data_IF_248374175853
#
_entry.id   IF_248374175853
#
_cell.length_a   1.000
_cell.length_b   1.000
_cell.length_c   1.000
_cell.angle_alpha   90.00
_cell.angle_beta   90.00
_cell.angle_gamma   90.00
#
_symmetry.space_group_name_H-M   'P 1'
#
loop_
_entity.id
_entity.type
_entity.pdbx_description
1 polymer ?
2 polymer ?
3 non-polymer ?
4 water ?
#
# COMPACT_ATOMS: atom_id res chain seq x y z
N UNK A 1 9.07 15.89 25.50
CA UNK A 1 9.65 16.95 24.63
C UNK A 1 9.39 16.65 23.14
N UNK A 2 9.96 17.47 22.25
CA UNK A 2 9.70 17.38 20.81
C UNK A 2 10.21 16.05 20.26
N UNK A 3 9.34 15.31 19.53
CA UNK A 3 9.72 13.98 19.08
C UNK A 3 10.58 14.02 17.82
N UNK A 4 10.60 12.90 17.09
CA UNK A 4 11.52 12.69 15.99
C UNK A 4 10.92 11.75 14.95
N UNK A 5 10.33 10.66 15.42
CA UNK A 5 9.72 9.68 14.53
C UNK A 5 8.70 10.28 13.57
N UNK A 6 7.76 11.07 14.11
CA UNK A 6 6.77 11.72 13.27
C UNK A 6 7.41 12.72 12.32
N UNK A 7 8.42 13.44 12.79
CA UNK A 7 9.14 14.36 11.89
C UNK A 7 9.63 13.63 10.65
N UNK A 8 10.25 12.49 10.89
CA UNK A 8 10.75 11.67 9.79
C UNK A 8 9.65 11.21 8.82
N UNK A 9 8.57 10.61 9.34
CA UNK A 9 7.50 10.12 8.47
C UNK A 9 6.89 11.22 7.64
N UNK A 10 6.67 12.40 8.25
CA UNK A 10 6.17 13.54 7.51
C UNK A 10 7.14 13.97 6.40
N UNK A 11 8.43 13.94 6.71
CA UNK A 11 9.46 14.43 5.78
C UNK A 11 9.64 13.56 4.54
N UNK A 12 9.46 12.25 4.71
CA UNK A 12 9.69 11.27 3.62
C UNK A 12 8.43 10.88 2.85
N UNK A 13 7.28 11.39 3.24
CA UNK A 13 6.04 11.00 2.59
C UNK A 13 6.08 11.39 1.10
N UNK A 14 5.79 10.44 0.20
CA UNK A 14 5.87 10.76 -1.21
C UNK A 14 4.91 11.84 -1.66
N UNK A 15 5.35 12.63 -2.64
CA UNK A 15 4.54 13.66 -3.26
C UNK A 15 3.67 13.07 -4.34
N UNK A 16 3.12 13.97 -5.16
CA UNK A 16 2.22 13.62 -6.26
C UNK A 16 2.93 12.78 -7.31
N UNK A 17 2.25 11.71 -7.73
CA UNK A 17 2.72 10.87 -8.83
C UNK A 17 1.64 10.81 -9.91
N UNK A 18 1.99 11.15 -11.14
CA UNK A 18 1.05 11.06 -12.26
C UNK A 18 1.16 9.72 -12.95
N UNK A 19 0.06 9.25 -13.54
CA UNK A 19 0.04 7.97 -14.24
C UNK A 19 0.55 8.06 -15.67
N UNK A 20 0.48 9.25 -16.25
CA UNK A 20 0.81 9.47 -17.67
C UNK A 20 -0.34 9.06 -18.58
N UNK A 21 -1.55 9.09 -18.05
CA UNK A 21 -2.72 8.64 -18.80
C UNK A 21 -3.15 9.72 -19.79
N UNK A 22 -3.39 9.32 -21.04
CA UNK A 22 -3.92 10.19 -22.07
C UNK A 22 -5.44 10.24 -21.94
N UNK A 23 -5.97 11.28 -21.33
CA UNK A 23 -7.41 11.36 -21.09
C UNK A 23 -8.23 11.65 -22.37
N UNK A 24 -7.56 11.78 -23.50
CA UNK A 24 -8.24 11.89 -24.80
C UNK A 24 -8.80 10.58 -25.31
N UNK A 25 -8.10 9.48 -25.05
CA UNK A 25 -8.59 8.20 -25.54
C UNK A 25 -9.79 7.76 -24.73
N UNK A 26 -10.68 6.97 -25.35
CA UNK A 26 -11.83 6.43 -24.65
C UNK A 26 -11.44 5.59 -23.43
N UNK A 27 -12.37 5.47 -22.50
CA UNK A 27 -12.16 4.68 -21.29
C UNK A 27 -12.32 3.18 -21.52
N UNK A 28 -11.38 2.58 -22.22
CA UNK A 28 -11.40 1.15 -22.50
C UNK A 28 -10.65 0.42 -21.41
N UNK A 29 -10.98 -0.85 -21.25
CA UNK A 29 -10.30 -1.70 -20.30
C UNK A 29 -8.78 -1.65 -20.54
N UNK A 30 -8.35 -1.76 -21.79
CA UNK A 30 -6.94 -1.83 -22.11
C UNK A 30 -6.22 -0.54 -21.73
N UNK A 31 -6.84 0.60 -22.06
CA UNK A 31 -6.25 1.90 -21.80
C UNK A 31 -6.19 2.15 -20.29
N UNK A 32 -7.28 1.87 -19.59
CA UNK A 32 -7.32 2.16 -18.14
C UNK A 32 -6.35 1.27 -17.36
N UNK A 33 -6.34 -0.02 -17.67
CA UNK A 33 -5.45 -0.94 -16.93
C UNK A 33 -4.00 -0.74 -17.28
N UNK A 34 -3.69 -0.41 -18.55
CA UNK A 34 -2.31 -0.11 -18.90
C UNK A 34 -1.81 1.11 -18.14
N UNK A 35 -2.65 2.14 -17.99
CA UNK A 35 -2.30 3.30 -17.18
C UNK A 35 -2.17 3.01 -15.70
N UNK A 36 -3.02 2.17 -15.15
CA UNK A 36 -2.89 1.79 -13.74
C UNK A 36 -1.59 1.03 -13.54
N UNK A 37 -1.22 0.16 -14.48
CA UNK A 37 0.05 -0.57 -14.40
C UNK A 37 1.27 0.36 -14.45
N UNK A 38 1.20 1.38 -15.29
CA UNK A 38 2.29 2.36 -15.38
C UNK A 38 2.37 3.16 -14.08
N UNK A 39 1.20 3.52 -13.53
CA UNK A 39 1.16 4.21 -12.23
C UNK A 39 1.79 3.36 -11.13
N UNK A 40 1.51 2.05 -11.13
CA UNK A 40 2.13 1.13 -10.23
C UNK A 40 3.64 1.13 -10.33
N UNK A 41 4.14 1.08 -11.54
CA UNK A 41 5.60 1.07 -11.80
C UNK A 41 6.22 2.34 -11.25
N UNK A 42 5.57 3.47 -11.51
CA UNK A 42 6.05 4.78 -11.03
C UNK A 42 6.01 4.91 -9.53
N UNK A 43 4.88 4.48 -8.93
CA UNK A 43 4.77 4.51 -7.49
C UNK A 43 5.78 3.57 -6.81
N UNK A 44 6.10 2.44 -7.44
CA UNK A 44 7.05 1.49 -6.87
C UNK A 44 8.42 2.17 -6.63
N UNK A 45 8.83 3.03 -7.55
CA UNK A 45 10.05 3.79 -7.34
C UNK A 45 9.99 4.59 -6.04
N UNK A 46 8.86 5.25 -5.81
CA UNK A 46 8.71 6.08 -4.63
C UNK A 46 8.57 5.21 -3.36
N UNK A 47 7.92 4.07 -3.46
CA UNK A 47 7.80 3.20 -2.30
C UNK A 47 9.17 2.72 -1.84
N UNK A 48 10.03 2.37 -2.80
CA UNK A 48 11.39 1.93 -2.45
C UNK A 48 12.18 3.04 -1.77
N UNK A 49 12.12 4.24 -2.32
CA UNK A 49 12.85 5.37 -1.74
C UNK A 49 12.34 5.73 -0.35
N UNK A 50 11.01 5.68 -0.18
CA UNK A 50 10.38 5.91 1.10
C UNK A 50 10.83 4.87 2.11
N UNK A 51 10.70 3.59 1.77
CA UNK A 51 11.02 2.54 2.73
C UNK A 51 12.47 2.61 3.19
N UNK A 52 13.38 2.86 2.26
CA UNK A 52 14.81 2.92 2.58
C UNK A 52 15.16 4.05 3.53
N UNK A 53 14.28 5.06 3.59
CA UNK A 53 14.42 6.22 4.46
C UNK A 53 13.70 6.09 5.78
N UNK A 54 13.03 4.96 6.00
CA UNK A 54 12.29 4.78 7.25
C UNK A 54 13.22 4.42 8.40
N UNK A 55 12.94 4.96 9.61
CA UNK A 55 13.74 4.56 10.75
C UNK A 55 13.86 3.04 10.90
N UNK A 56 15.10 2.57 11.01
CA UNK A 56 15.39 1.17 11.21
C UNK A 56 15.33 0.24 10.03
N UNK A 57 14.75 0.68 8.90
CA UNK A 57 14.50 -0.23 7.80
C UNK A 57 15.80 -0.85 7.24
N UNK A 58 16.83 -0.02 7.14
CA UNK A 58 18.13 -0.49 6.66
C UNK A 58 18.81 -1.49 7.61
N UNK A 59 18.30 -1.67 8.82
CA UNK A 59 18.81 -2.69 9.75
C UNK A 59 18.42 -4.08 9.27
N UNK A 60 17.36 -4.20 8.47
CA UNK A 60 16.95 -5.52 7.98
C UNK A 60 17.94 -6.05 6.96
N UNK A 61 18.06 -7.37 6.86
CA UNK A 61 18.85 -7.94 5.80
C UNK A 61 18.37 -7.42 4.45
N UNK A 62 19.31 -7.18 3.54
CA UNK A 62 18.99 -6.61 2.23
C UNK A 62 17.94 -7.41 1.42
N UNK A 63 18.02 -8.72 1.50
CA UNK A 63 17.03 -9.55 0.81
C UNK A 63 15.66 -9.44 1.47
N UNK A 64 15.63 -9.21 2.78
CA UNK A 64 14.38 -9.03 3.51
C UNK A 64 13.77 -7.69 3.15
N UNK A 65 14.62 -6.68 3.02
CA UNK A 65 14.13 -5.36 2.60
C UNK A 65 13.39 -5.47 1.27
N UNK A 66 14.02 -6.16 0.31
CA UNK A 66 13.44 -6.36 -1.01
C UNK A 66 12.13 -7.12 -0.89
N UNK A 67 12.16 -8.19 -0.09
CA UNK A 67 10.99 -9.05 0.06
C UNK A 67 9.78 -8.29 0.60
N UNK A 68 9.97 -7.54 1.70
CA UNK A 68 8.84 -6.84 2.31
C UNK A 68 8.24 -5.79 1.38
N UNK A 69 9.09 -5.10 0.64
CA UNK A 69 8.60 -4.15 -0.37
C UNK A 69 7.82 -4.85 -1.46
N UNK A 70 8.36 -5.98 -1.96
CA UNK A 70 7.67 -6.71 -3.00
C UNK A 70 6.35 -7.35 -2.58
N UNK A 71 6.19 -7.65 -1.30
CA UNK A 71 4.93 -8.22 -0.81
C UNK A 71 3.90 -7.17 -0.42
N UNK A 72 4.36 -6.05 0.10
CA UNK A 72 3.48 -5.08 0.73
C UNK A 72 3.05 -3.91 -0.15
N UNK A 73 3.66 -3.74 -1.31
CA UNK A 73 3.37 -2.57 -2.16
C UNK A 73 1.89 -2.38 -2.45
N UNK A 74 1.16 -3.46 -2.74
CA UNK A 74 -0.26 -3.30 -3.08
C UNK A 74 -1.03 -2.65 -1.93
N UNK A 75 -0.87 -3.21 -0.72
CA UNK A 75 -1.53 -2.65 0.47
C UNK A 75 -1.14 -1.19 0.71
N UNK A 76 0.15 -0.91 0.59
CA UNK A 76 0.64 0.43 0.81
C UNK A 76 0.01 1.41 -0.15
N UNK A 77 0.02 1.06 -1.43
CA UNK A 77 -0.48 1.94 -2.48
C UNK A 77 -1.97 2.14 -2.39
N UNK A 78 -2.70 1.07 -2.09
CA UNK A 78 -4.17 1.19 -1.89
C UNK A 78 -4.53 2.07 -0.72
N UNK A 79 -3.83 1.90 0.40
CA UNK A 79 -4.07 2.68 1.60
C UNK A 79 -3.82 4.17 1.31
N UNK A 80 -2.69 4.47 0.64
CA UNK A 80 -2.36 5.84 0.28
C UNK A 80 -3.41 6.44 -0.69
N UNK A 81 -3.85 5.62 -1.65
CA UNK A 81 -4.87 6.04 -2.61
C UNK A 81 -6.18 6.35 -1.89
N UNK A 82 -6.57 5.51 -0.91
CA UNK A 82 -7.77 5.77 -0.11
C UNK A 82 -7.68 7.12 0.58
N UNK A 83 -6.53 7.44 1.15
CA UNK A 83 -6.33 8.74 1.79
C UNK A 83 -6.44 9.90 0.80
N UNK A 84 -5.80 9.79 -0.37
CA UNK A 84 -5.90 10.84 -1.41
C UNK A 84 -7.34 11.04 -1.83
N UNK A 85 -8.09 9.95 -1.91
CA UNK A 85 -9.46 10.01 -2.40
C UNK A 85 -10.31 10.70 -1.34
N UNK A 86 -10.03 10.38 -0.10
CA UNK A 86 -10.72 11.01 1.01
C UNK A 86 -10.45 12.52 1.06
N UNK A 87 -9.18 12.90 0.96
CA UNK A 87 -8.81 14.31 1.11
C UNK A 87 -9.17 15.16 -0.11
N UNK A 88 -9.14 14.57 -1.30
CA UNK A 88 -9.26 15.33 -2.55
C UNK A 88 -10.69 15.37 -3.06
N UNK A 89 -11.41 14.26 -2.93
CA UNK A 89 -12.77 14.17 -3.47
C UNK A 89 -13.74 13.57 -2.48
N UNK A 90 -13.45 13.69 -1.18
CA UNK A 90 -14.30 13.13 -0.13
C UNK A 90 -14.78 11.70 -0.41
N UNK A 91 -13.87 10.90 -0.97
CA UNK A 91 -14.11 9.48 -1.28
C UNK A 91 -15.20 9.23 -2.35
N UNK A 92 -15.59 10.28 -3.08
CA UNK A 92 -16.67 10.19 -4.08
C UNK A 92 -16.16 9.43 -5.30
N UNK A 93 -14.87 9.58 -5.55
CA UNK A 93 -14.22 8.92 -6.66
C UNK A 93 -12.89 8.35 -6.19
N UNK A 94 -12.24 7.54 -7.02
CA UNK A 94 -10.96 6.99 -6.61
C UNK A 94 -9.88 7.81 -7.27
N UNK A 95 -9.11 8.51 -6.44
CA UNK A 95 -8.07 9.41 -6.89
C UNK A 95 -6.76 8.64 -7.00
N UNK A 96 -6.65 7.82 -8.05
CA UNK A 96 -5.39 7.10 -8.26
C UNK A 96 -4.24 8.06 -8.48
N UNK A 97 -4.49 9.08 -9.31
CA UNK A 97 -3.51 10.08 -9.70
C UNK A 97 -4.25 11.29 -10.25
N UNK A 98 -3.58 12.45 -10.29
CA UNK A 98 -4.31 13.66 -10.75
C UNK A 98 -4.83 13.50 -12.16
N UNK A 99 -4.12 12.74 -12.99
CA UNK A 99 -4.51 12.42 -14.36
C UNK A 99 -5.22 11.07 -14.53
N UNK A 100 -5.61 10.44 -13.42
CA UNK A 100 -6.28 9.16 -13.48
C UNK A 100 -7.22 9.03 -12.26
N UNK A 101 -8.34 9.71 -12.36
CA UNK A 101 -9.39 9.69 -11.36
C UNK A 101 -10.52 8.83 -11.90
N UNK A 102 -10.93 7.83 -11.12
CA UNK A 102 -11.98 6.93 -11.57
C UNK A 102 -13.35 7.40 -11.09
N UNK A 103 -14.25 7.56 -12.05
CA UNK A 103 -15.67 7.76 -11.78
C UNK A 103 -16.37 6.43 -11.94
N UNK A 104 -17.70 6.40 -11.84
CA UNK A 104 -18.44 5.14 -11.92
C UNK A 104 -18.23 4.47 -13.28
N UNK A 105 -18.21 5.25 -14.34
CA UNK A 105 -18.06 4.69 -15.66
C UNK A 105 -16.71 3.96 -15.73
N UNK A 106 -15.64 4.60 -15.25
CA UNK A 106 -14.32 3.96 -15.27
C UNK A 106 -14.22 2.71 -14.38
N UNK A 107 -14.89 2.74 -13.24
CA UNK A 107 -14.99 1.56 -12.37
C UNK A 107 -15.56 0.39 -13.14
N UNK A 108 -16.62 0.65 -13.91
CA UNK A 108 -17.21 -0.42 -14.72
C UNK A 108 -16.29 -0.87 -15.83
N UNK A 109 -15.73 0.09 -16.57
CA UNK A 109 -14.92 -0.24 -17.72
C UNK A 109 -13.63 -0.96 -17.35
N UNK A 110 -13.13 -0.70 -16.14
CA UNK A 110 -11.93 -1.37 -15.63
C UNK A 110 -12.14 -2.86 -15.34
N UNK A 111 -13.39 -3.30 -15.31
CA UNK A 111 -13.76 -4.67 -14.98
C UNK A 111 -13.37 -5.04 -13.55
N UNK A 112 -13.11 -4.03 -12.74
CA UNK A 112 -12.89 -4.28 -11.32
C UNK A 112 -13.77 -3.39 -10.46
N UNK A 113 -15.05 -3.29 -10.85
CA UNK A 113 -15.96 -2.39 -10.16
C UNK A 113 -16.09 -2.81 -8.71
N UNK A 114 -16.27 -4.11 -8.48
CA UNK A 114 -16.44 -4.62 -7.11
C UNK A 114 -15.25 -4.25 -6.23
N UNK A 115 -14.04 -4.44 -6.74
CA UNK A 115 -12.87 -4.08 -5.98
C UNK A 115 -12.79 -2.57 -5.74
N UNK A 116 -13.20 -1.78 -6.74
CA UNK A 116 -13.27 -0.34 -6.58
C UNK A 116 -14.24 0.11 -5.51
N UNK A 117 -15.39 -0.58 -5.43
CA UNK A 117 -16.33 -0.32 -4.37
C UNK A 117 -15.67 -0.55 -3.00
N UNK A 118 -14.93 -1.65 -2.86
CA UNK A 118 -14.27 -1.94 -1.59
C UNK A 118 -13.23 -0.86 -1.28
N UNK A 119 -12.48 -0.43 -2.30
CA UNK A 119 -11.51 0.66 -2.12
C UNK A 119 -12.16 1.97 -1.71
N UNK A 120 -13.34 2.27 -2.26
CA UNK A 120 -14.08 3.46 -1.86
C UNK A 120 -14.51 3.34 -0.38
N UNK A 121 -14.94 2.16 0.03
CA UNK A 121 -15.34 1.97 1.43
C UNK A 121 -14.14 2.19 2.35
N UNK A 122 -12.96 1.72 1.93
CA UNK A 122 -11.74 1.92 2.71
C UNK A 122 -11.46 3.42 2.84
N UNK A 123 -11.58 4.13 1.73
CA UNK A 123 -11.36 5.56 1.71
C UNK A 123 -12.32 6.26 2.67
N UNK A 124 -13.58 5.86 2.64
CA UNK A 124 -14.60 6.46 3.50
C UNK A 124 -14.33 6.24 4.99
N UNK A 125 -13.65 5.15 5.33
CA UNK A 125 -13.29 4.88 6.73
C UNK A 125 -12.42 5.97 7.33
N UNK A 126 -11.61 6.63 6.50
CA UNK A 126 -10.77 7.71 6.98
C UNK A 126 -11.64 8.85 7.51
N UNK A 127 -12.78 9.06 6.87
CA UNK A 127 -13.77 10.05 7.30
C UNK A 127 -14.58 9.56 8.49
N UNK A 128 -15.14 8.36 8.40
CA UNK A 128 -15.96 7.79 9.48
C UNK A 128 -15.23 7.74 10.81
N UNK A 129 -13.96 7.34 10.76
CA UNK A 129 -13.10 7.28 11.92
C UNK A 129 -12.35 8.57 12.25
N UNK A 130 -12.43 9.57 11.37
CA UNK A 130 -11.76 10.86 11.54
C UNK A 130 -10.27 10.64 11.80
N UNK A 131 -9.67 9.83 10.95
CA UNK A 131 -8.28 9.52 11.05
C UNK A 131 -7.41 10.79 10.87
N UNK A 132 -6.47 10.99 11.77
CA UNK A 132 -5.59 12.15 11.69
C UNK A 132 -4.45 11.87 10.69
N UNK A 133 -3.85 12.93 10.13
CA UNK A 133 -2.70 12.70 9.25
C UNK A 133 -1.60 11.87 9.92
N UNK A 134 -1.36 12.11 11.21
CA UNK A 134 -0.30 11.38 11.92
C UNK A 134 -0.66 9.89 12.09
N UNK A 135 -1.93 9.61 12.41
CA UNK A 135 -2.43 8.25 12.46
C UNK A 135 -2.28 7.58 11.11
N UNK A 136 -2.64 8.29 10.04
CA UNK A 136 -2.49 7.77 8.69
C UNK A 136 -1.03 7.37 8.41
N UNK A 137 -0.12 8.28 8.70
CA UNK A 137 1.31 8.02 8.40
C UNK A 137 1.85 6.81 9.18
N UNK A 138 1.52 6.72 10.46
CA UNK A 138 1.98 5.59 11.29
C UNK A 138 1.36 4.27 10.85
N UNK A 139 0.05 4.30 10.56
CA UNK A 139 -0.61 3.09 10.02
C UNK A 139 0.04 2.67 8.71
N UNK A 140 0.29 3.62 7.83
CA UNK A 140 0.87 3.27 6.54
C UNK A 140 2.26 2.66 6.68
N UNK A 141 3.06 3.21 7.59
CA UNK A 141 4.39 2.66 7.85
C UNK A 141 4.27 1.21 8.34
N UNK A 142 3.31 0.95 9.22
CA UNK A 142 3.11 -0.39 9.76
C UNK A 142 2.72 -1.41 8.66
N UNK A 143 2.00 -0.97 7.61
CA UNK A 143 1.65 -1.85 6.48
C UNK A 143 2.86 -2.46 5.80
N UNK A 144 3.97 -1.73 5.79
CA UNK A 144 5.19 -2.27 5.23
C UNK A 144 5.65 -3.52 5.96
N UNK A 145 5.30 -3.61 7.25
CA UNK A 145 5.74 -4.70 8.12
C UNK A 145 4.59 -5.66 8.42
N UNK A 146 3.66 -5.78 7.47
CA UNK A 146 2.47 -6.58 7.76
C UNK A 146 2.27 -7.79 6.85
N UNK A 147 3.31 -8.21 6.12
CA UNK A 147 3.17 -9.38 5.24
C UNK A 147 4.54 -10.05 5.09
N UNK A 148 4.65 -11.33 5.42
CA UNK A 148 5.94 -12.04 5.41
C UNK A 148 5.76 -13.50 5.00
N UNK A 149 6.84 -14.14 4.60
CA UNK A 149 6.73 -15.57 4.31
C UNK A 149 6.38 -16.39 5.55
N UNK A 150 5.59 -17.43 5.34
CA UNK A 150 5.24 -18.35 6.41
C UNK A 150 6.50 -18.95 7.04
N UNK A 151 7.52 -19.15 6.21
CA UNK A 151 8.82 -19.69 6.62
C UNK A 151 9.70 -18.64 7.31
N UNK A 152 9.23 -17.39 7.34
CA UNK A 152 9.99 -16.30 7.90
C UNK A 152 11.00 -15.64 6.99
N UNK A 153 11.54 -14.54 7.48
CA UNK A 153 12.59 -13.80 6.80
C UNK A 153 13.98 -14.30 7.14
N UNK A 154 15.00 -13.79 6.44
CA UNK A 154 16.39 -14.12 6.74
C UNK A 154 16.78 -13.72 8.16
N UNK A 155 16.39 -12.51 8.57
CA UNK A 155 16.56 -12.07 9.94
C UNK A 155 15.23 -11.67 10.55
N UNK A 156 14.50 -12.69 10.93
CA UNK A 156 13.18 -12.53 11.47
C UNK A 156 13.22 -11.81 12.80
N UNK A 157 14.24 -12.04 13.63
CA UNK A 157 14.32 -11.39 14.93
C UNK A 157 14.37 -9.88 14.81
N UNK A 158 15.20 -9.38 13.89
CA UNK A 158 15.28 -7.95 13.66
C UNK A 158 13.93 -7.41 13.14
N UNK A 159 13.30 -8.14 12.23
CA UNK A 159 12.00 -7.73 11.73
C UNK A 159 11.00 -7.63 12.88
N UNK A 160 10.98 -8.63 13.75
CA UNK A 160 9.98 -8.65 14.81
C UNK A 160 10.13 -7.45 15.76
N UNK A 161 11.37 -7.08 16.03
CA UNK A 161 11.65 -5.91 16.84
C UNK A 161 11.21 -4.63 16.15
N UNK A 162 11.51 -4.52 14.85
CA UNK A 162 11.15 -3.33 14.10
C UNK A 162 9.63 -3.17 14.07
N UNK A 163 8.92 -4.26 13.78
CA UNK A 163 7.47 -4.21 13.77
C UNK A 163 6.93 -3.78 15.13
N UNK A 164 7.45 -4.37 16.19
CA UNK A 164 7.07 -3.98 17.54
C UNK A 164 7.19 -2.47 17.74
N UNK A 165 8.31 -1.89 17.33
CA UNK A 165 8.57 -0.48 17.50
C UNK A 165 7.58 0.36 16.69
N UNK A 166 7.19 -0.12 15.51
CA UNK A 166 6.22 0.63 14.71
C UNK A 166 4.84 0.58 15.32
N UNK A 167 4.54 -0.52 16.00
CA UNK A 167 3.27 -0.64 16.69
C UNK A 167 3.25 0.33 17.88
N UNK A 168 4.36 0.41 18.59
CA UNK A 168 4.53 1.35 19.68
C UNK A 168 4.34 2.78 19.24
N UNK A 169 4.92 3.14 18.07
CA UNK A 169 4.75 4.50 17.55
C UNK A 169 3.27 4.79 17.24
N UNK A 170 2.55 3.83 16.68
CA UNK A 170 1.12 4.00 16.41
C UNK A 170 0.34 4.21 17.70
N UNK A 171 0.63 3.36 18.67
CA UNK A 171 -0.01 3.48 19.97
C UNK A 171 0.22 4.88 20.56
N UNK A 172 1.42 5.42 20.39
CA UNK A 172 1.73 6.72 20.98
C UNK A 172 0.95 7.89 20.35
N UNK A 173 0.63 7.77 19.07
CA UNK A 173 0.02 8.90 18.33
C UNK A 173 -1.50 8.84 18.20
N UNK A 174 -2.13 7.77 18.66
CA UNK A 174 -3.59 7.64 18.57
C UNK A 174 -4.28 8.86 19.17
N UNK A 175 -5.28 9.36 18.45
CA UNK A 175 -6.03 10.54 18.86
C UNK A 175 -7.10 10.11 19.87
N UNK A 176 -6.80 10.30 21.15
CA UNK A 176 -7.71 9.92 22.21
C UNK A 176 -7.45 10.77 23.44
N UNK A 177 -8.33 10.63 24.42
CA UNK A 177 -8.22 11.37 25.67
C UNK A 177 -7.68 10.42 26.73
N UNK A 178 -6.52 10.76 27.30
CA UNK A 178 -5.89 9.90 28.31
C UNK A 178 -6.73 9.86 29.61
N UNK A 179 -7.43 10.96 29.89
CA UNK A 179 -8.35 11.05 31.04
C UNK A 179 -9.47 10.01 30.94
N UNK A 180 -9.80 9.60 29.71
CA UNK A 180 -10.75 8.51 29.46
C UNK A 180 -10.02 7.32 28.80
N UNK A 181 -9.39 6.44 29.62
CA UNK A 181 -8.65 5.29 29.09
C UNK A 181 -9.44 4.41 28.10
N UNK A 182 -10.75 4.33 28.29
CA UNK A 182 -11.61 3.57 27.38
C UNK A 182 -11.59 4.12 25.96
N UNK A 183 -11.47 5.44 25.83
CA UNK A 183 -11.42 6.06 24.50
C UNK A 183 -10.17 5.61 23.75
N UNK A 184 -9.01 5.62 24.42
CA UNK A 184 -7.76 5.19 23.77
C UNK A 184 -7.81 3.73 23.35
N UNK A 185 -8.36 2.88 24.22
CA UNK A 185 -8.51 1.47 23.91
C UNK A 185 -9.44 1.27 22.73
N UNK A 186 -10.58 1.97 22.72
CA UNK A 186 -11.52 1.83 21.62
C UNK A 186 -10.85 2.30 20.31
N UNK A 187 -10.13 3.41 20.39
CA UNK A 187 -9.42 3.97 19.21
C UNK A 187 -8.40 2.99 18.62
N UNK A 188 -7.54 2.45 19.48
CA UNK A 188 -6.57 1.46 19.03
C UNK A 188 -7.25 0.25 18.39
N UNK A 189 -8.33 -0.23 19.00
CA UNK A 189 -9.10 -1.29 18.40
C UNK A 189 -9.55 -0.91 16.98
N UNK A 190 -10.15 0.26 16.84
CA UNK A 190 -10.64 0.71 15.53
C UNK A 190 -9.53 0.76 14.47
N UNK A 191 -8.36 1.27 14.87
CA UNK A 191 -7.25 1.42 13.94
C UNK A 191 -6.68 0.07 13.51
N UNK A 192 -6.58 -0.87 14.43
CA UNK A 192 -6.05 -2.20 14.10
C UNK A 192 -7.07 -2.91 13.21
N UNK A 193 -8.36 -2.69 13.45
CA UNK A 193 -9.39 -3.26 12.57
C UNK A 193 -9.29 -2.66 11.16
N UNK A 194 -9.04 -1.35 11.08
CA UNK A 194 -8.89 -0.70 9.78
C UNK A 194 -7.68 -1.26 9.03
N UNK A 195 -6.54 -1.35 9.70
CA UNK A 195 -5.35 -1.96 9.11
C UNK A 195 -5.60 -3.36 8.59
N UNK A 196 -6.22 -4.20 9.42
CA UNK A 196 -6.52 -5.57 8.97
C UNK A 196 -7.37 -5.57 7.70
N UNK A 197 -8.29 -4.62 7.60
CA UNK A 197 -9.24 -4.55 6.49
C UNK A 197 -8.61 -4.25 5.13
N UNK A 198 -7.36 -3.75 5.15
CA UNK A 198 -6.63 -3.50 3.93
C UNK A 198 -6.29 -4.83 3.25
N UNK A 199 -5.98 -5.83 4.06
CA UNK A 199 -5.43 -7.10 3.52
C UNK A 199 -6.38 -7.84 2.56
N UNK A 200 -7.69 -7.98 2.90
CA UNK A 200 -8.54 -8.68 1.97
C UNK A 200 -8.71 -7.91 0.64
N UNK A 201 -8.66 -6.59 0.70
CA UNK A 201 -8.73 -5.77 -0.51
C UNK A 201 -7.50 -6.01 -1.36
N UNK A 202 -6.32 -5.93 -0.75
CA UNK A 202 -5.07 -6.21 -1.44
C UNK A 202 -5.08 -7.60 -2.06
N UNK A 203 -5.60 -8.61 -1.35
CA UNK A 203 -5.67 -9.96 -1.88
C UNK A 203 -6.52 -10.05 -3.16
N UNK A 204 -7.68 -9.39 -3.16
CA UNK A 204 -8.50 -9.39 -4.34
C UNK A 204 -7.77 -8.77 -5.52
N UNK A 205 -7.04 -7.70 -5.27
CA UNK A 205 -6.27 -7.03 -6.32
C UNK A 205 -5.07 -7.86 -6.77
N UNK A 206 -4.43 -8.55 -5.84
CA UNK A 206 -3.36 -9.49 -6.21
C UNK A 206 -3.91 -10.56 -7.15
N UNK A 207 -5.10 -11.11 -6.83
CA UNK A 207 -5.70 -12.14 -7.71
C UNK A 207 -6.01 -11.56 -9.07
N UNK A 208 -6.62 -10.37 -9.08
CA UNK A 208 -6.97 -9.71 -10.33
C UNK A 208 -5.78 -9.43 -11.22
N UNK A 209 -4.74 -8.83 -10.66
CA UNK A 209 -3.56 -8.46 -11.45
C UNK A 209 -2.82 -9.70 -11.98
N UNK A 210 -2.77 -10.76 -11.17
CA UNK A 210 -2.13 -11.99 -11.59
C UNK A 210 -2.89 -12.54 -12.80
N UNK A 211 -4.21 -12.62 -12.69
CA UNK A 211 -5.01 -13.18 -13.78
C UNK A 211 -4.87 -12.30 -15.01
N UNK A 212 -4.77 -10.99 -14.79
CA UNK A 212 -4.59 -10.05 -15.90
C UNK A 212 -3.25 -10.21 -16.59
N UNK A 213 -2.19 -10.40 -15.83
CA UNK A 213 -0.86 -10.57 -16.43
C UNK A 213 -0.85 -11.81 -17.33
N UNK A 214 -1.48 -12.88 -16.85
CA UNK A 214 -1.53 -14.13 -17.61
C UNK A 214 -2.21 -13.95 -18.98
N UNK A 215 -3.27 -13.16 -19.02
CA UNK A 215 -3.98 -12.93 -20.29
C UNK A 215 -3.63 -11.62 -20.97
N UNK A 216 -2.55 -10.97 -20.53
CA UNK A 216 -2.29 -9.58 -20.91
C UNK A 216 -2.13 -9.42 -22.41
N UNK A 217 -1.49 -10.40 -23.04
CA UNK A 217 -1.28 -10.31 -24.50
C UNK A 217 -2.61 -10.44 -25.24
N UNK A 218 -3.52 -11.25 -24.72
CA UNK A 218 -4.85 -11.43 -25.31
C UNK A 218 -5.76 -10.19 -25.21
N UNK A 219 -5.61 -9.41 -24.14
CA UNK A 219 -6.51 -8.25 -23.91
C UNK A 219 -5.79 -6.90 -24.13
N UNK A 220 -4.59 -6.95 -24.71
CA UNK A 220 -3.81 -5.77 -25.03
C UNK A 220 -3.53 -4.85 -23.83
N UNK A 221 -3.20 -5.45 -22.69
CA UNK A 221 -2.81 -4.67 -21.51
C UNK A 221 -1.29 -4.78 -21.33
N UNK A 222 -0.63 -3.65 -21.20
CA UNK A 222 0.82 -3.56 -21.05
C UNK A 222 1.18 -3.60 -19.58
N UNK A 223 2.15 -4.42 -19.23
CA UNK A 223 2.74 -4.42 -17.88
C UNK A 223 4.19 -3.98 -17.98
N UNK A 224 4.57 -2.94 -17.23
CA UNK A 224 5.98 -2.58 -17.22
C UNK A 224 6.88 -3.62 -16.56
N UNK A 225 8.19 -3.50 -16.73
CA UNK A 225 9.16 -4.51 -16.27
C UNK A 225 9.09 -4.92 -14.79
N UNK A 226 9.14 -3.95 -13.89
CA UNK A 226 9.16 -4.23 -12.45
C UNK A 226 7.84 -4.88 -12.04
N UNK A 227 6.73 -4.32 -12.50
CA UNK A 227 5.41 -4.90 -12.21
C UNK A 227 5.30 -6.35 -12.70
N UNK A 228 5.71 -6.60 -13.94
CA UNK A 228 5.59 -7.95 -14.53
C UNK A 228 6.44 -8.95 -13.75
N UNK A 229 7.62 -8.51 -13.33
CA UNK A 229 8.51 -9.37 -12.55
C UNK A 229 7.89 -9.71 -11.20
N UNK A 230 7.44 -8.68 -10.49
CA UNK A 230 6.89 -8.88 -9.13
C UNK A 230 5.59 -9.70 -9.16
N UNK A 231 4.75 -9.43 -10.16
CA UNK A 231 3.46 -10.13 -10.28
C UNK A 231 3.64 -11.57 -10.70
N UNK A 232 4.74 -11.87 -11.38
CA UNK A 232 4.97 -13.25 -11.82
C UNK A 232 5.83 -14.06 -10.84
N UNK A 233 6.63 -13.40 -10.02
CA UNK A 233 7.54 -14.09 -9.08
C UNK A 233 7.07 -14.02 -7.63
N UNK A 234 6.59 -12.87 -7.17
CA UNK A 234 6.23 -12.69 -5.76
C UNK A 234 4.76 -12.86 -5.50
N UNK A 235 3.93 -12.25 -6.34
CA UNK A 235 2.49 -12.37 -6.14
C UNK A 235 2.00 -13.82 -6.05
N UNK A 236 2.55 -14.73 -6.89
CA UNK A 236 2.08 -16.13 -6.77
C UNK A 236 2.44 -16.78 -5.44
N UNK A 237 3.48 -16.31 -4.76
CA UNK A 237 3.81 -16.82 -3.44
C UNK A 237 2.72 -16.46 -2.44
N UNK A 238 2.14 -15.28 -2.63
CA UNK A 238 1.00 -14.89 -1.82
C UNK A 238 -0.23 -15.73 -2.14
N UNK A 239 -0.53 -15.86 -3.43
CA UNK A 239 -1.71 -16.57 -3.87
C UNK A 239 -1.67 -18.05 -3.55
N UNK A 240 -0.47 -18.63 -3.45
CA UNK A 240 -0.30 -20.07 -3.17
C UNK A 240 -0.14 -20.33 -1.68
N UNK A 241 -0.18 -19.27 -0.86
CA UNK A 241 -0.12 -19.40 0.58
C UNK A 241 1.25 -19.48 1.24
N UNK A 242 2.31 -19.22 0.47
CA UNK A 242 3.69 -19.20 0.98
C UNK A 242 4.02 -17.94 1.77
N UNK A 243 3.27 -16.88 1.48
CA UNK A 243 3.46 -15.55 2.09
C UNK A 243 2.11 -15.05 2.58
N UNK A 244 2.04 -14.60 3.83
CA UNK A 244 0.75 -14.28 4.40
C UNK A 244 0.80 -12.99 5.18
N UNK A 245 -0.34 -12.30 5.26
CA UNK A 245 -0.39 -11.11 6.08
C UNK A 245 -0.31 -11.43 7.56
N UNK A 246 0.12 -10.46 8.35
CA UNK A 246 0.14 -10.54 9.78
C UNK A 246 -1.06 -9.69 10.20
N UNK A 247 -2.07 -10.36 10.74
CA UNK A 247 -3.29 -9.68 11.19
C UNK A 247 -3.15 -9.38 12.66
N UNK A 248 -3.76 -8.28 13.09
CA UNK A 248 -3.91 -8.02 14.51
C UNK A 248 -4.92 -8.95 15.16
N UNK A 249 -6.04 -9.14 14.48
CA UNK A 249 -7.18 -9.90 15.03
C UNK A 249 -7.42 -11.16 14.26
N UNK A 250 -7.96 -12.17 14.94
CA UNK A 250 -8.10 -13.50 14.34
C UNK A 250 -9.43 -13.60 13.61
N UNK B 1 13.71 -7.48 -11.39
CA UNK B 1 14.65 -7.67 -10.26
C UNK B 1 15.86 -6.72 -10.36
N UNK B 2 16.29 -6.44 -11.59
CA UNK B 2 17.42 -5.53 -11.83
C UNK B 2 17.10 -4.12 -11.36
N UNK B 3 16.10 -3.48 -11.96
CA UNK B 3 15.71 -2.10 -11.62
C UNK B 3 15.24 -2.00 -10.16
N UNK B 4 14.56 -3.02 -9.67
CA UNK B 4 14.04 -3.04 -8.30
C UNK B 4 15.18 -3.03 -7.27
N UNK B 5 16.14 -3.94 -7.45
CA UNK B 5 17.32 -4.02 -6.58
C UNK B 5 18.26 -2.82 -6.77
N UNK B 6 18.29 -2.28 -7.99
CA UNK B 6 19.07 -1.09 -8.30
C UNK B 6 18.64 0.11 -7.44
N UNK B 7 17.35 0.19 -7.10
CA UNK B 7 16.82 1.23 -6.22
C UNK B 7 17.30 1.10 -4.77
N UNK B 8 17.79 -0.09 -4.39
CA UNK B 8 18.38 -0.34 -3.06
C UNK B 8 19.91 -0.18 -3.03
N UNK B 9 20.58 -0.64 -4.08
CA UNK B 9 22.03 -0.56 -4.18
C UNK B 9 22.54 0.88 -4.32
N UNK B 10 21.78 1.72 -5.03
CA UNK B 10 22.17 3.11 -5.25
C UNK B 10 22.10 3.92 -3.96
N UNK B 11 23.27 4.40 -3.51
CA UNK B 11 23.39 5.19 -2.28
C UNK B 11 22.85 4.42 -1.06
N UNK B 12 23.37 3.22 -0.86
CA UNK B 12 22.94 2.36 0.25
C UNK B 12 23.42 2.92 1.59
#
# INVERSE_FOLDING_TARGET
SQPIFLNVLEAIEPGVVCAGHDNNQPDSFAALLSSLNELGERQLVHVVKWAKALPGFRNLHVDDQMAVIQYSWMGLMVFAMGWRSFTNVNSRMLYFAPDLVFNEYRMHKSRMYSQCVRMRHLSQEFGWLQITPQEFLCMKALLLFSIIPVDGLKNQKFFDELRMNYIKELDRIIACKRKNPTSCSRRFYQLTKLLDSVQPIARELHQFTFDLLIKSHMVSVDFPEMMAEIISVQVPKILSGKVKPIYFHT
HKKLLQLLTCSS
#
